data_IF_126871647457
#
_entry.id   IF_126871647457
#
_cell.length_a   1.000
_cell.length_b   1.000
_cell.length_c   1.000
_cell.angle_alpha   90.00
_cell.angle_beta   90.00
_cell.angle_gamma   90.00
#
_symmetry.space_group_name_H-M   'P 1'
#
loop_
_entity.id
_entity.type
_entity.pdbx_description
1 polymer ?
#
# COMPACT_ATOMS: atom_id res chain seq x y z
N UNK A 1 11.31 9.12 -16.87
CA UNK A 1 11.74 8.92 -15.97
C UNK A 1 11.19 9.43 -15.10
N UNK A 2 9.71 9.51 -14.33
CA UNK A 2 8.77 10.03 -13.34
C UNK A 2 9.64 9.83 -12.17
N UNK A 3 10.46 9.87 -11.21
CA UNK A 3 10.70 9.70 -9.67
C UNK A 3 9.24 9.99 -8.93
N UNK A 4 9.07 8.67 -9.15
CA UNK A 4 7.39 9.35 -8.53
C UNK A 4 7.60 9.29 -6.84
N UNK A 5 8.05 10.35 -6.29
CA UNK A 5 8.13 10.55 -4.78
C UNK A 5 6.51 10.29 -4.47
N UNK A 6 6.11 9.22 -3.53
CA UNK A 6 5.14 8.91 -3.18
C UNK A 6 4.86 9.81 -1.56
N UNK A 7 3.86 10.58 -2.33
CA UNK A 7 3.46 11.56 -1.29
C UNK A 7 2.85 11.39 -0.11
N UNK A 8 2.59 12.08 1.08
CA UNK A 8 1.66 12.06 2.48
C UNK A 8 0.45 11.58 1.56
N UNK A 9 -0.28 12.42 0.55
CA UNK A 9 -1.58 12.32 -0.05
C UNK A 9 -2.22 11.13 -0.87
N UNK A 10 -1.01 10.76 -1.30
CA UNK A 10 -1.20 9.57 -2.33
C UNK A 10 -1.47 8.22 -1.10
N UNK A 11 -0.50 8.37 -0.05
CA UNK A 11 -0.78 7.28 1.14
C UNK A 11 -1.75 7.39 1.70
N UNK A 12 -2.04 8.38 2.20
CA UNK A 12 -3.54 8.61 3.23
C UNK A 12 -4.61 8.23 2.52
N UNK A 13 -4.74 8.64 0.63
CA UNK A 13 -5.95 7.93 -0.44
C UNK A 13 -5.76 6.51 -0.20
N UNK A 14 -4.62 5.83 -0.49
CA UNK A 14 -4.72 4.04 -0.53
C UNK A 14 -5.02 3.53 0.69
N UNK A 15 -4.83 4.29 1.99
CA UNK A 15 -4.90 3.48 3.36
C UNK A 15 -7.07 3.88 3.42
N UNK A 16 -7.51 4.72 2.71
CA UNK A 16 -9.20 4.97 2.70
C UNK A 16 -9.38 4.18 1.91
N UNK A 17 -8.83 3.64 0.81
CA UNK A 17 -8.98 2.59 -0.26
C UNK A 17 -8.93 1.18 0.78
N UNK A 18 -8.15 1.14 1.01
CA UNK A 18 -8.09 -0.31 1.96
C UNK A 18 -9.06 -0.75 3.31
N UNK A 19 -9.35 0.78 3.48
CA UNK A 19 -10.27 0.41 4.35
C UNK A 19 -11.66 0.36 3.82
N UNK A 20 -11.94 0.58 2.69
CA UNK A 20 -13.26 0.60 2.19
C UNK A 20 -13.02 -1.07 1.53
N UNK A 21 -12.23 -1.43 0.88
CA UNK A 21 -12.19 -2.52 0.86
C UNK A 21 -11.97 -3.67 2.11
N UNK A 22 -12.39 -3.41 3.28
CA UNK A 22 -12.78 -4.47 4.33
C UNK A 22 -11.19 -4.33 4.97
N UNK A 23 -10.10 -4.06 4.36
CA UNK A 23 -8.55 -4.20 5.46
C UNK A 23 -8.69 -3.56 6.68
N UNK A 24 -7.77 -3.94 7.52
CA UNK A 24 -7.74 -2.86 8.61
C UNK A 24 -6.48 -2.09 8.18
N UNK A 25 -6.39 -0.65 8.54
CA UNK A 25 -5.97 -0.17 7.95
C UNK A 25 -4.16 0.00 7.82
N UNK A 26 -3.91 -0.33 9.78
CA UNK A 26 -2.80 -0.75 10.49
C UNK A 26 -2.09 -1.54 9.91
N UNK A 27 -2.95 -3.02 9.73
CA UNK A 27 -2.34 -4.28 9.53
C UNK A 27 -1.86 -4.13 7.61
N UNK A 28 -2.64 -3.22 6.99
CA UNK A 28 -2.01 -2.89 5.75
C UNK A 28 -1.15 -1.77 5.56
N UNK A 29 -1.26 -1.03 6.16
CA UNK A 29 0.03 0.04 6.43
C UNK A 29 1.05 -0.99 6.89
N UNK A 30 1.64 -1.59 7.84
CA UNK A 30 2.69 -2.82 8.35
C UNK A 30 2.73 -3.43 7.10
N UNK A 31 2.36 -3.88 6.28
CA UNK A 31 2.68 -4.95 5.55
C UNK A 31 2.97 -4.26 4.24
N UNK A 32 2.67 -3.24 4.15
CA UNK A 32 3.21 -2.27 2.73
C UNK A 32 4.67 -1.67 3.05
N UNK A 33 4.99 -1.24 4.43
CA UNK A 33 6.12 -1.08 4.63
C UNK A 33 7.15 -2.41 4.82
N UNK A 34 6.83 -3.24 5.15
CA UNK A 34 7.62 -4.74 5.56
C UNK A 34 8.16 -4.62 3.76
N UNK A 35 6.92 -4.57 2.99
CA UNK A 35 7.70 -5.36 1.43
C UNK A 35 8.65 -4.07 0.74
N UNK A 36 7.85 -2.59 1.07
CA UNK A 36 8.28 -1.26 0.29
C UNK A 36 10.33 -1.95 0.78
N UNK A 37 10.50 -2.58 1.60
CA UNK A 37 12.25 -2.70 2.09
C UNK A 37 12.91 -3.81 1.63
N UNK A 38 12.22 -4.38 0.36
CA UNK A 38 12.44 -5.84 0.10
C UNK A 38 13.02 -5.29 -1.26
N UNK A 39 14.07 -5.95 -2.07
CA UNK A 39 14.71 -5.48 -3.41
C UNK A 39 13.73 -6.41 -4.26
N UNK A 40 12.94 -6.53 -4.13
CA UNK A 40 12.67 -6.51 -5.36
C UNK A 40 10.51 -6.40 -4.70
N UNK A 41 10.38 -5.51 -4.78
CA UNK A 41 8.52 -5.61 -4.34
C UNK A 41 8.21 -5.42 -5.93
N UNK A 42 7.16 -6.08 -5.65
CA UNK A 42 5.84 -5.89 -6.53
C UNK A 42 5.00 -5.15 -6.03
N UNK A 43 5.28 -3.46 -6.15
CA UNK A 43 3.80 -2.57 -6.14
C UNK A 43 2.54 -3.23 -6.34
N UNK A 44 2.36 -3.60 -7.67
CA UNK A 44 0.82 -4.38 -8.02
C UNK A 44 0.15 -5.41 -6.56
N UNK A 45 1.38 -5.90 -6.49
CA UNK A 45 0.84 -6.66 -4.86
C UNK A 45 -0.15 -6.38 -3.98
N UNK A 46 0.26 -4.74 -3.76
CA UNK A 46 0.40 -4.23 -2.64
C UNK A 46 -1.08 -3.33 -2.35
N UNK A 47 -1.64 -3.59 -3.65
CA UNK A 47 -2.66 -2.64 -4.26
C UNK A 47 -3.76 -3.58 -3.68
N UNK A 48 -4.68 -2.65 -2.73
CA UNK A 48 -5.54 -2.79 -1.35
C UNK A 48 -7.02 -3.96 -2.24
N UNK A 49 -6.94 -4.24 -3.56
CA UNK A 49 -7.85 -5.15 -4.20
C UNK A 49 -7.28 -6.15 -4.53
N UNK A 50 -6.35 -6.39 -3.98
CA UNK A 50 -4.94 -7.86 -4.36
C UNK A 50 -4.30 -8.45 -3.31
N UNK A 51 -5.08 -7.49 -2.01
CA UNK A 51 -4.79 -8.28 -0.49
C UNK A 51 -6.23 -9.13 -0.19
N UNK A 52 -6.11 -10.37 -0.16
CA UNK A 52 -6.96 -11.40 1.18
C UNK A 52 -6.82 -11.62 2.13
N UNK A 53 -7.94 -11.15 2.91
CA UNK A 53 -7.73 -11.47 4.79
C UNK A 53 -7.87 -13.14 4.63
#
# INVERSE_FOLDING_TARGET
>A
MVNETIDSTSLYSIVGIAKANGLIPYEYFTHCLNELCQPSLDIDSLLPWNIKQ
#
